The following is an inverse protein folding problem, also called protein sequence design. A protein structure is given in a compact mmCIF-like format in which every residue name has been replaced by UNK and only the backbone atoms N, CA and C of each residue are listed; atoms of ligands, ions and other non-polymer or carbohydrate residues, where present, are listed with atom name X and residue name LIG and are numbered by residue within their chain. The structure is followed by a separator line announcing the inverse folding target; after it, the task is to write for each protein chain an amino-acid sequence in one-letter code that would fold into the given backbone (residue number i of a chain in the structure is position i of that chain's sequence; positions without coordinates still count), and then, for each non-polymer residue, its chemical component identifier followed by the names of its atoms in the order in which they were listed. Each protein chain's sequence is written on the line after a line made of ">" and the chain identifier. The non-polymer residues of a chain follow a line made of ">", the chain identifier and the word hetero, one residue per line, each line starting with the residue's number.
data_IF_219398538266
#
_entry.id   IF_219398538266
#
_cell.length_a   1.000
_cell.length_b   1.000
_cell.length_c   1.000
_cell.angle_alpha   90.00
_cell.angle_beta   90.00
_cell.angle_gamma   90.00
#
_symmetry.space_group_name_H-M   'P 1'
#
loop_
_entity.id
_entity.type
_entity.pdbx_description
1 polymer ?
#
# COMPACT_ATOMS: atom_id res chain seq x y z
N UNK A 1 -15.87 -1.02 75.87
CA UNK A 1 -14.73 0.15 74.95
C UNK A 1 -15.37 0.17 73.89
N UNK A 2 -16.09 0.80 73.02
CA UNK A 2 -16.01 1.05 71.37
C UNK A 2 -16.48 0.52 70.35
N UNK A 3 -16.76 0.30 69.69
CA UNK A 3 -17.25 -0.17 68.54
C UNK A 3 -15.83 0.32 67.74
N UNK A 4 -15.74 -0.33 66.40
CA UNK A 4 -15.24 0.18 64.91
C UNK A 4 -15.91 -0.72 64.21
N UNK A 5 -17.02 -0.35 63.41
CA UNK A 5 -17.56 -1.58 62.17
C UNK A 5 -16.95 -0.47 61.38
N UNK A 6 -15.67 -1.00 60.26
CA UNK A 6 -15.25 -0.45 58.38
C UNK A 6 -15.71 -0.84 57.97
N UNK A 7 -17.25 0.17 57.73
CA UNK A 7 -18.08 0.51 56.16
C UNK A 7 -17.14 0.26 55.74
N UNK A 8 -16.99 -0.61 54.49
CA UNK A 8 -15.89 0.02 53.17
C UNK A 8 -16.85 0.43 52.43
N UNK A 9 -16.44 1.71 51.81
CA UNK A 9 -17.43 2.52 50.99
C UNK A 9 -17.20 2.11 49.54
N UNK A 10 -18.24 1.76 48.87
CA UNK A 10 -17.85 0.89 47.41
C UNK A 10 -18.47 2.47 46.45
N UNK A 11 -16.84 2.83 46.00
CA UNK A 11 -17.38 4.12 45.49
C UNK A 11 -17.74 3.53 44.15
N UNK A 12 -19.24 3.71 43.70
CA UNK A 12 -19.52 3.53 42.43
C UNK A 12 -18.88 5.15 41.46
N UNK A 13 -18.18 5.36 40.94
CA UNK A 13 -18.11 5.82 39.53
C UNK A 13 -19.01 6.05 38.94
N UNK A 14 -19.74 7.31 38.68
CA UNK A 14 -20.45 7.13 37.66
C UNK A 14 -19.97 6.93 35.98
N UNK A 15 -20.53 6.11 35.58
CA UNK A 15 -20.48 5.66 34.09
C UNK A 15 -21.13 6.48 33.09
N UNK A 16 -19.70 7.52 33.03
CA UNK A 16 -20.60 8.70 31.91
C UNK A 16 -20.52 7.67 30.79
N UNK A 17 -21.76 7.80 30.14
CA UNK A 17 -22.52 7.25 28.94
C UNK A 17 -21.96 8.20 27.77
N UNK A 18 -21.16 7.91 27.54
CA UNK A 18 -20.66 8.96 26.31
C UNK A 18 -21.61 8.56 25.35
N UNK A 19 -22.52 9.60 25.19
CA UNK A 19 -23.12 9.89 24.38
C UNK A 19 -22.84 9.45 22.82
N UNK A 20 -23.55 8.41 22.21
CA UNK A 20 -22.99 8.69 20.49
C UNK A 20 -23.04 10.13 20.02
N UNK A 21 -21.70 10.73 19.23
CA UNK A 21 -21.69 11.72 18.51
C UNK A 21 -21.84 11.02 17.04
N UNK A 22 -23.69 11.23 17.02
CA UNK A 22 -24.34 11.44 15.87
C UNK A 22 -23.25 12.45 14.57
N UNK A 23 -22.34 12.85 14.82
CA UNK A 23 -21.91 13.45 13.66
C UNK A 23 -21.96 13.18 12.77
N UNK A 24 -23.54 13.42 11.54
CA UNK A 24 -23.77 13.13 10.34
C UNK A 24 -23.05 14.28 9.47
N UNK A 25 -21.80 14.61 9.99
CA UNK A 25 -20.77 15.35 8.81
C UNK A 25 -21.00 14.91 7.57
N UNK A 26 -21.93 15.68 6.74
CA UNK A 26 -21.71 15.38 5.39
C UNK A 26 -20.51 15.89 4.77
N UNK A 27 -19.47 15.11 4.60
CA UNK A 27 -18.18 15.59 4.10
C UNK A 27 -18.02 16.56 3.00
N UNK A 28 -17.92 18.35 3.49
CA UNK A 28 -17.21 19.25 2.27
C UNK A 28 -16.39 18.36 1.56
N UNK A 29 -16.58 18.46 0.06
CA UNK A 29 -15.82 17.53 -0.67
C UNK A 29 -14.56 18.30 -0.26
N UNK A 30 -12.92 17.40 -0.81
CA UNK A 30 -11.81 18.11 -0.72
C UNK A 30 -11.85 18.92 -2.14
N UNK A 31 -11.84 20.37 -1.54
CA UNK A 31 -11.24 21.44 -2.61
C UNK A 31 -10.31 21.79 -3.07
N UNK A 32 -8.88 20.97 -2.47
CA UNK A 32 -7.84 20.80 -2.63
C UNK A 32 -6.72 20.39 -3.17
N UNK A 33 -7.12 19.11 -3.58
CA UNK A 33 -6.84 17.71 -3.79
C UNK A 33 -5.12 18.48 -3.69
N UNK A 34 -4.14 16.94 -3.05
CA UNK A 34 -2.69 17.17 -3.04
C UNK A 34 -2.34 16.17 -4.33
N UNK A 35 -1.40 16.52 -4.95
CA UNK A 35 -0.99 15.58 -6.45
C UNK A 35 0.27 14.71 -6.06
N UNK A 36 0.17 12.98 -5.98
CA UNK A 36 0.76 12.04 -5.58
C UNK A 36 1.82 12.06 -7.30
N UNK A 37 2.49 11.80 -7.56
CA UNK A 37 3.70 12.15 -8.74
C UNK A 37 4.71 11.14 -8.77
N UNK A 38 4.75 11.07 -10.19
CA UNK A 38 5.44 9.88 -10.88
C UNK A 38 7.35 9.90 -9.80
N UNK A 39 7.47 8.92 -9.23
CA UNK A 39 9.44 8.79 -8.74
C UNK A 39 10.12 9.98 -9.61
N UNK A 40 10.29 9.65 -10.82
CA UNK A 40 11.21 10.39 -11.05
C UNK A 40 10.85 11.57 -11.92
N UNK A 41 9.77 12.22 -11.83
CA UNK A 41 9.68 13.53 -11.50
C UNK A 41 9.65 14.31 -10.16
N UNK A 42 10.11 13.78 -9.32
CA UNK A 42 10.84 14.32 -7.62
C UNK A 42 11.96 14.75 -8.11
N UNK A 43 11.92 15.73 -7.62
CA UNK A 43 13.28 16.23 -6.86
C UNK A 43 14.10 15.40 -6.11
N UNK A 44 15.80 15.35 -6.21
CA UNK A 44 16.35 15.08 -5.61
C UNK A 44 16.32 14.97 -3.35
N UNK A 45 15.92 16.14 -3.24
CA UNK A 45 15.40 16.37 -1.97
C UNK A 45 14.43 15.96 -1.50
N UNK A 46 13.39 15.81 -2.45
CA UNK A 46 12.36 14.85 -2.39
C UNK A 46 12.35 13.49 -1.71
N UNK A 47 13.56 12.66 -2.54
CA UNK A 47 13.55 11.11 -3.00
C UNK A 47 14.52 11.85 -1.56
N UNK A 48 15.06 11.70 -0.91
CA UNK A 48 16.40 12.27 0.18
C UNK A 48 15.10 12.40 1.45
N UNK A 49 13.97 13.22 1.17
CA UNK A 49 13.51 13.13 2.39
C UNK A 49 12.42 11.87 2.43
N UNK A 50 11.66 11.05 1.40
CA UNK A 50 11.42 9.73 1.41
C UNK A 50 12.23 8.93 2.40
N UNK A 51 13.28 8.95 1.78
CA UNK A 51 14.29 7.40 2.21
C UNK A 51 14.88 7.88 3.92
N UNK A 52 14.37 8.95 4.11
CA UNK A 52 14.83 9.05 5.53
C UNK A 52 13.71 9.34 6.52
N UNK A 53 12.79 9.39 5.72
CA UNK A 53 11.63 8.69 6.83
C UNK A 53 11.41 7.53 6.66
N UNK A 54 11.42 6.77 5.67
CA UNK A 54 11.56 5.07 5.86
C UNK A 54 12.38 4.63 6.60
N UNK A 55 13.31 5.36 6.82
CA UNK A 55 14.51 4.54 8.27
C UNK A 55 14.38 5.30 9.57
N UNK A 56 13.65 6.19 9.24
CA UNK A 56 13.05 6.99 10.98
C UNK A 56 11.94 5.96 11.19
N UNK A 57 10.71 5.10 10.20
CA UNK A 57 9.49 4.18 10.90
C UNK A 57 10.56 3.11 11.57
N UNK A 58 11.86 2.67 11.30
CA UNK A 58 12.56 1.62 11.79
C UNK A 58 12.88 2.15 13.28
N UNK A 59 13.31 3.08 13.67
CA UNK A 59 13.33 3.70 15.44
C UNK A 59 12.34 4.07 16.23
N UNK A 60 11.15 4.01 15.10
CA UNK A 60 10.15 4.29 15.93
C UNK A 60 9.40 2.63 16.70
N UNK A 61 8.96 3.14 17.90
CA UNK A 61 8.76 1.62 18.39
C UNK A 61 7.17 0.87 17.36
N UNK A 62 6.78 -0.41 17.82
CA UNK A 62 5.59 -0.57 17.37
C UNK A 62 4.49 -0.49 18.14
N UNK A 63 4.02 0.11 17.36
CA UNK A 63 2.50 0.55 18.50
C UNK A 63 1.36 -0.73 18.64
N UNK A 64 1.85 -1.93 18.03
CA UNK A 64 0.61 -3.28 17.76
C UNK A 64 1.03 -4.29 18.81
N UNK A 65 3.34 -4.21 19.16
CA UNK A 65 3.81 -4.88 20.25
C UNK A 65 3.22 -6.31 20.01
N UNK A 66 2.81 -6.81 18.48
CA UNK A 66 2.65 -7.92 18.42
C UNK A 66 4.28 -8.86 18.16
N UNK A 67 4.25 -10.50 18.16
CA UNK A 67 5.72 -10.89 18.16
C UNK A 67 6.35 -10.68 16.88
N UNK A 68 7.77 -10.41 17.22
CA UNK A 68 8.94 -9.68 15.74
C UNK A 68 8.72 -8.38 15.80
N UNK A 69 7.58 -7.97 15.65
CA UNK A 69 7.31 -6.81 14.71
C UNK A 69 7.68 -5.85 16.14
N UNK A 70 9.18 -5.27 16.17
CA UNK A 70 9.96 -4.17 16.90
C UNK A 70 9.55 -2.49 16.85
N UNK A 71 9.32 -2.70 15.43
CA UNK A 71 9.53 -1.32 14.98
C UNK A 71 8.04 -0.73 14.29
N UNK A 72 7.33 0.60 14.26
CA UNK A 72 6.40 1.09 13.33
C UNK A 72 6.42 0.77 11.41
N UNK A 73 7.96 0.81 11.24
CA UNK A 73 7.49 0.12 9.97
C UNK A 73 7.64 -1.75 9.86
N UNK A 74 7.88 -2.21 10.97
CA UNK A 74 7.85 -3.86 11.45
C UNK A 74 5.81 -3.99 11.20
N UNK A 75 5.36 -3.50 12.16
CA UNK A 75 3.73 -3.33 12.09
C UNK A 75 3.35 -3.62 10.39
N UNK A 76 3.61 -2.41 9.47
CA UNK A 76 3.10 -2.69 8.37
C UNK A 76 3.00 -3.92 7.63
N UNK A 77 4.34 -4.75 7.76
CA UNK A 77 4.72 -6.27 7.69
C UNK A 77 3.89 -6.93 8.08
N UNK A 78 4.21 -6.82 9.28
CA UNK A 78 2.84 -7.71 10.41
C UNK A 78 0.95 -7.58 9.66
N UNK A 79 0.64 -6.31 9.43
CA UNK A 79 -0.41 -6.46 9.39
C UNK A 79 -0.78 -6.91 8.83
N UNK A 80 -0.15 -6.53 6.65
CA UNK A 80 -0.28 -7.09 5.69
C UNK A 80 -0.07 -8.67 5.74
N UNK A 81 0.67 -8.86 6.29
CA UNK A 81 1.08 -10.78 6.39
C UNK A 81 0.03 -11.36 7.37
N UNK A 82 -0.70 -10.58 8.41
CA UNK A 82 -1.97 -11.76 9.04
C UNK A 82 -3.02 -11.60 8.39
N UNK A 83 -3.13 -9.91 7.80
CA UNK A 83 -4.53 -9.91 6.93
C UNK A 83 -4.52 -10.39 5.51
N UNK A 84 -3.60 -11.07 4.69
CA UNK A 84 -3.51 -11.76 3.59
C UNK A 84 -4.12 -12.66 2.95
N UNK A 85 -5.42 -12.97 3.81
CA UNK A 85 -5.85 -13.80 3.06
C UNK A 85 -7.36 -12.90 2.94
N UNK A 86 -8.16 -11.51 3.89
CA UNK A 86 -8.62 -10.91 3.60
C UNK A 86 -8.84 -9.71 2.93
N UNK A 87 -7.24 -9.12 2.34
CA UNK A 87 -6.72 -8.31 1.29
C UNK A 87 -6.35 -8.72 -0.40
N UNK A 88 -6.04 -9.65 -0.41
CA UNK A 88 -5.47 -10.35 -1.56
C UNK A 88 -6.34 -11.26 -1.79
N UNK A 89 -6.52 -11.18 -3.62
CA UNK A 89 -7.78 -12.44 -4.51
C UNK A 89 -9.42 -12.02 -3.48
N UNK A 90 -9.39 -11.37 -3.07
CA UNK A 90 -10.61 -10.61 -2.38
C UNK A 90 -11.34 -8.80 -3.41
N UNK A 91 -12.45 -8.86 -2.87
CA UNK A 91 -12.82 -7.52 -3.20
C UNK A 91 -12.17 -6.32 -2.60
N UNK A 92 -11.59 -6.82 -1.04
CA UNK A 92 -11.49 -5.06 -0.57
C UNK A 92 -9.76 -4.81 -1.05
N UNK A 93 -9.06 -5.89 -2.15
CA UNK A 93 -7.78 -5.70 -2.72
C UNK A 93 -7.34 -4.20 -2.72
N UNK A 94 -8.21 -3.31 -3.37
CA UNK A 94 -7.78 -1.97 -3.72
C UNK A 94 -8.39 -1.10 -2.72
N UNK A 95 -9.51 -1.11 -1.79
CA UNK A 95 -9.62 -0.05 -0.81
C UNK A 95 -9.15 -0.30 0.27
N UNK A 96 -8.27 -1.59 0.63
CA UNK A 96 -7.64 -1.72 1.91
C UNK A 96 -5.98 -1.59 1.47
N UNK A 97 -5.22 -1.78 0.33
CA UNK A 97 -4.52 -0.78 0.14
C UNK A 97 -4.13 0.24 -0.20
N UNK A 98 -5.23 0.94 -0.79
CA UNK A 98 -5.35 2.76 -0.79
C UNK A 98 -5.20 3.28 0.97
N UNK A 99 -6.49 2.60 1.75
CA UNK A 99 -6.06 2.94 3.10
C UNK A 99 -4.88 2.45 3.90
N UNK A 100 -3.86 1.49 3.55
CA UNK A 100 -2.47 1.10 3.55
C UNK A 100 -1.62 2.29 3.59
N UNK A 101 -1.86 2.98 2.14
CA UNK A 101 -0.78 4.02 1.18
C UNK A 101 -1.10 4.87 2.39
N UNK A 102 -2.39 5.42 2.74
CA UNK A 102 -2.95 6.82 3.89
C UNK A 102 -2.04 6.26 5.61
N UNK A 103 -1.77 5.83 5.75
CA UNK A 103 -1.19 5.16 7.08
C UNK A 103 0.12 4.87 6.65
N UNK A 104 0.60 4.73 5.96
CA UNK A 104 1.67 4.58 5.43
C UNK A 104 2.31 6.22 5.38
N UNK A 105 1.26 7.42 4.61
CA UNK A 105 1.64 8.35 4.24
C UNK A 105 1.79 9.50 5.83
N UNK A 106 0.77 8.83 6.55
CA UNK A 106 0.54 9.53 8.33
C UNK A 106 1.72 8.85 8.76
N UNK A 107 2.36 8.21 8.76
CA UNK A 107 3.16 7.24 9.26
C UNK A 107 4.50 8.37 9.18
N UNK A 108 4.68 8.37 7.80
CA UNK A 108 6.25 9.17 6.88
C UNK A 108 5.73 11.22 7.60
N UNK A 109 4.83 11.49 7.75
CA UNK A 109 4.70 12.80 8.40
C UNK A 109 5.19 12.75 9.87
N UNK A 110 5.34 11.55 10.98
CA UNK A 110 5.72 11.89 12.01
C UNK A 110 6.98 11.75 12.27
N UNK A 111 8.06 11.13 10.81
CA UNK A 111 9.31 11.31 10.26
C UNK A 111 9.91 12.26 9.58
N UNK A 112 8.80 13.64 9.45
CA UNK A 112 9.17 14.44 8.37
C UNK A 112 8.93 14.74 7.30
N UNK A 113 8.37 13.89 6.61
CA UNK A 113 7.67 13.27 5.25
C UNK A 113 6.60 14.03 4.80
N UNK A 114 6.10 15.29 4.46
CA UNK A 114 4.94 15.97 4.31
C UNK A 114 4.70 15.98 2.55
N UNK A 115 5.27 15.35 2.31
CA UNK A 115 5.56 15.32 -0.05
C UNK A 115 4.42 14.00 -0.25
N UNK A 116 3.39 14.08 -1.05
CA UNK A 116 2.53 13.02 -1.34
C UNK A 116 2.84 11.70 -1.35
N UNK A 117 2.19 10.53 -1.21
CA UNK A 117 3.44 9.47 -1.78
C UNK A 117 3.45 9.51 -3.14
N UNK A 118 4.76 9.06 -3.86
CA UNK A 118 4.81 8.92 -5.00
C UNK A 118 4.30 7.62 -5.52
N UNK A 119 4.68 7.29 -6.84
CA UNK A 119 4.25 6.14 -7.66
C UNK A 119 5.68 5.43 -8.91
N UNK A 120 5.50 4.38 -8.42
CA UNK A 120 6.34 3.92 -9.63
C UNK A 120 5.55 3.62 -11.29
N UNK A 121 5.38 4.37 -11.83
CA UNK A 121 4.87 3.88 -13.43
C UNK A 121 6.08 2.89 -13.73
N UNK A 122 5.68 1.40 -13.35
CA UNK A 122 6.50 0.50 -14.10
C UNK A 122 6.34 0.26 -15.81
N UNK A 123 5.16 0.67 -16.00
CA UNK A 123 4.88 0.08 -17.09
C UNK A 123 6.32 1.24 -18.61
N UNK A 124 6.69 2.07 -17.78
CA UNK A 124 8.21 2.36 -18.29
C UNK A 124 9.24 1.57 -18.41
N UNK A 125 8.87 0.78 -17.66
CA UNK A 125 10.61 -0.15 -17.42
C UNK A 125 9.71 -1.72 -17.66
N UNK A 126 8.89 -1.86 -18.53
CA UNK A 126 8.07 -3.26 -19.22
C UNK A 126 9.32 -4.08 -20.08
N UNK A 127 10.07 -3.36 -19.99
CA UNK A 127 11.44 -4.83 -20.99
C UNK A 127 12.18 -5.08 -20.09
N UNK A 128 13.36 -6.15 -20.09
CA UNK A 128 14.43 -6.26 -18.88
C UNK A 128 15.51 -5.11 -19.40
N UNK A 129 15.83 -4.61 -20.42
CA UNK A 129 17.11 -3.77 -20.42
C UNK A 129 16.09 -2.20 -19.56
N UNK A 130 15.22 -1.76 -19.97
CA UNK A 130 14.55 -0.62 -19.31
C UNK A 130 14.60 -1.11 -17.95
N UNK A 131 14.32 -1.86 -17.46
CA UNK A 131 13.70 -2.09 -16.31
C UNK A 131 15.15 -1.87 -15.41
N UNK A 132 16.25 -3.00 -16.24
CA UNK A 132 18.10 -2.74 -15.54
C UNK A 132 18.27 -1.23 -15.56
N UNK A 133 18.08 -0.43 -16.32
CA UNK A 133 18.33 1.06 -15.98
C UNK A 133 17.33 1.99 -15.55
N UNK A 134 16.41 1.95 -15.35
CA UNK A 134 15.34 2.29 -14.04
C UNK A 134 16.11 2.92 -13.64
N UNK A 135 16.10 4.24 -13.35
CA UNK A 135 16.25 5.34 -12.21
C UNK A 135 15.40 4.69 -10.84
N UNK A 136 14.91 4.14 -10.46
CA UNK A 136 14.07 3.17 -9.41
C UNK A 136 15.17 2.32 -8.68
N UNK A 137 16.12 2.08 -9.52
CA UNK A 137 17.50 1.33 -9.21
C UNK A 137 18.99 1.84 -8.99
N UNK A 138 18.74 2.95 -9.20
CA UNK A 138 19.87 3.95 -9.02
C UNK A 138 20.39 3.97 -7.81
N UNK A 139 21.46 3.68 -7.11
CA UNK A 139 21.79 3.93 -5.46
C UNK A 139 22.08 5.43 -4.86
N UNK A 140 21.53 6.71 -5.57
CA UNK A 140 21.62 7.67 -4.94
C UNK A 140 20.21 8.36 -5.16
N UNK A 141 19.79 7.95 -6.78
CA UNK A 141 18.09 8.45 -6.83
C UNK A 141 17.30 7.52 -7.04
N UNK A 142 17.40 5.91 -6.42
CA UNK A 142 16.18 5.34 -6.52
C UNK A 142 16.84 4.35 -4.99
N UNK A 143 16.18 3.50 -5.25
CA UNK A 143 16.11 2.30 -3.96
C UNK A 143 17.27 1.24 -3.91
N UNK A 144 18.03 1.28 -4.51
CA UNK A 144 19.30 0.39 -5.07
C UNK A 144 18.93 -0.48 -5.98
N UNK A 145 19.74 -1.73 -6.47
CA UNK A 145 19.75 -2.45 -6.97
C UNK A 145 19.38 -3.95 -6.88
N UNK A 146 19.35 -5.17 -7.31
CA UNK A 146 19.41 -6.16 -7.00
C UNK A 146 20.73 -6.85 -6.00
N UNK A 147 19.82 -7.58 -5.26
CA UNK A 147 20.63 -8.48 -4.04
C UNK A 147 21.89 -8.85 -4.47
N UNK A 148 22.90 -8.80 -3.75
CA UNK A 148 24.41 -9.47 -4.26
C UNK A 148 25.13 -9.67 -2.80
N UNK A 149 24.18 -9.62 -1.64
CA UNK A 149 24.66 -9.89 -0.47
C UNK A 149 25.08 -11.66 -0.21
N UNK A 150 25.49 -12.57 0.92
CA UNK A 150 25.11 -13.52 1.10
C UNK A 150 23.97 -13.48 1.80
N UNK A 151 23.34 -14.54 1.98
CA UNK A 151 22.13 -14.88 2.68
C UNK A 151 21.92 -16.08 2.49
N UNK A 152 21.07 -16.59 3.89
CA UNK A 152 20.18 -18.10 3.70
C UNK A 152 19.17 -18.29 3.62
N UNK A 153 18.46 -16.39 3.44
CA UNK A 153 16.72 -16.35 3.58
C UNK A 153 16.35 -16.47 2.25
N UNK A 154 14.85 -16.61 2.69
CA UNK A 154 14.02 -17.53 1.04
C UNK A 154 14.21 -16.39 0.08
N UNK A 155 14.63 -17.08 -1.08
CA UNK A 155 14.19 -16.66 -2.25
C UNK A 155 15.02 -15.24 -2.61
N UNK A 156 16.14 -14.65 -1.71
CA UNK A 156 16.72 -13.34 -2.12
C UNK A 156 17.62 -13.58 -2.00
N UNK A 157 18.79 -12.33 -1.93
CA UNK A 157 19.95 -12.09 -1.62
C UNK A 157 20.09 -10.73 -1.09
N UNK A 158 20.70 -10.48 -0.18
CA UNK A 158 20.81 -9.02 0.75
C UNK A 158 21.24 -8.06 0.13
N UNK A 159 20.61 -6.98 -0.12
CA UNK A 159 20.70 -5.69 -0.88
C UNK A 159 22.12 -5.21 -0.01
N UNK A 160 23.29 -4.83 -0.60
CA UNK A 160 24.50 -4.69 0.42
C UNK A 160 24.75 -2.98 -0.85
N UNK A 161 23.72 -2.25 -1.58
CA UNK A 161 24.49 -1.09 -1.84
C UNK A 161 22.57 0.10 -1.97
N UNK A 162 23.24 1.10 -2.19
CA UNK A 162 21.64 2.61 -1.73
C UNK A 162 21.33 2.54 -0.51
N UNK A 163 20.44 3.05 -0.33
CA UNK A 163 19.89 3.83 0.79
C UNK A 163 19.27 2.67 1.47
N UNK A 164 19.43 1.72 0.98
CA UNK A 164 18.49 0.37 1.84
C UNK A 164 19.63 -0.92 1.75
N UNK A 165 21.00 -0.15 1.58
CA UNK A 165 22.28 -1.50 1.68
C UNK A 165 22.27 -1.48 3.33
N UNK A 166 21.76 -2.78 3.76
CA UNK A 166 21.43 -4.00 4.77
C UNK A 166 20.78 -3.28 5.51
N UNK A 167 19.88 -2.77 5.49
CA UNK A 167 18.86 -2.47 6.09
C UNK A 167 18.24 -4.03 6.86
N UNK A 168 18.21 -3.93 8.13
CA UNK A 168 17.37 -4.82 8.91
C UNK A 168 16.06 -4.88 9.36
N UNK A 169 15.46 -6.02 8.95
CA UNK A 169 14.05 -5.98 8.97
C UNK A 169 13.56 -7.10 9.82
N UNK A 170 13.07 -7.18 11.22
CA UNK A 170 12.52 -8.10 12.60
C UNK A 170 11.59 -8.83 11.93
N UNK A 171 10.88 -8.31 11.21
CA UNK A 171 9.27 -9.82 10.70
C UNK A 171 9.31 -10.13 9.39
N UNK A 172 9.22 -11.25 9.46
CA UNK A 172 8.32 -12.08 10.35
C UNK A 172 9.85 -12.81 11.44
N UNK A 173 11.22 -12.50 10.85
CA UNK A 173 12.40 -13.06 11.72
C UNK A 173 13.15 -12.29 11.14
N UNK A 174 14.16 -11.74 12.26
CA UNK A 174 15.19 -10.80 11.69
C UNK A 174 16.57 -11.40 10.34
N UNK A 175 16.04 -10.64 9.48
CA UNK A 175 17.14 -10.40 8.21
C UNK A 175 17.62 -9.13 7.74
N UNK A 176 18.32 -9.16 7.01
CA UNK A 176 18.45 -7.94 5.52
C UNK A 176 17.50 -7.89 5.14
N UNK A 177 16.68 -6.70 4.54
CA UNK A 177 16.42 -6.72 3.02
C UNK A 177 16.99 -7.39 1.95
N UNK A 178 15.82 -8.32 0.91
CA UNK A 178 16.36 -9.12 0.20
C UNK A 178 15.76 -8.67 -1.04
N UNK A 179 16.48 -8.79 -2.34
CA UNK A 179 16.11 -8.74 -3.43
C UNK A 179 16.84 -10.17 -4.53
N UNK A 180 16.04 -10.36 -5.74
CA UNK A 180 16.43 -11.53 -6.51
C UNK A 180 15.51 -11.21 -7.93
N UNK A 181 16.04 -10.13 -8.47
CA UNK A 181 15.67 -9.99 -9.89
C UNK A 181 15.26 -10.90 -10.94
N UNK A 182 13.93 -11.41 -10.85
CA UNK A 182 13.43 -12.13 -12.58
C UNK A 182 12.76 -11.68 -13.24
N UNK A 183 13.61 -10.68 -14.29
CA UNK A 183 13.26 -9.91 -15.21
C UNK A 183 13.41 -10.07 -16.80
N UNK A 184 13.11 -11.62 -17.02
CA UNK A 184 13.15 -12.46 -17.98
C UNK A 184 11.92 -11.70 -18.71
N UNK A 185 12.11 -11.91 -20.43
CA UNK A 185 11.14 -11.35 -20.98
C UNK A 185 10.02 -11.88 -21.28
N UNK A 186 9.38 -13.53 -20.52
CA UNK A 186 7.99 -13.51 -20.46
C UNK A 186 7.33 -13.26 -19.08
N UNK A 187 8.38 -12.62 -17.72
CA UNK A 187 8.01 -11.69 -16.46
C UNK A 187 7.19 -10.58 -16.99
N UNK A 188 8.38 -9.34 -17.64
CA UNK A 188 8.40 -8.14 -17.56
C UNK A 188 7.28 -8.02 -18.80
N UNK A 189 6.55 -8.71 -19.40
CA UNK A 189 5.66 -8.39 -20.71
C UNK A 189 4.51 -8.35 -19.81
N UNK A 190 4.49 -8.96 -18.40
CA UNK A 190 2.88 -8.74 -17.73
C UNK A 190 2.47 -7.34 -17.39
N UNK A 191 3.27 -6.30 -17.58
CA UNK A 191 3.01 -5.41 -17.23
C UNK A 191 3.57 -4.12 -18.16
N UNK A 192 3.08 -3.96 -19.08
CA UNK A 192 3.26 -3.37 -20.50
C UNK A 192 2.35 -2.59 -20.48
N UNK A 193 2.51 -1.32 -21.23
CA UNK A 193 1.40 -0.51 -21.53
C UNK A 193 -0.14 -1.13 -22.05
N UNK A 194 0.34 -1.78 -23.02
CA UNK A 194 -0.34 -3.01 -23.66
C UNK A 194 -1.59 -3.82 -22.96
N UNK A 195 -0.68 -4.23 -21.80
CA UNK A 195 -1.35 -5.08 -20.66
C UNK A 195 -2.49 -4.18 -19.89
N UNK A 196 -1.78 -3.04 -19.45
CA UNK A 196 -2.62 -2.15 -19.06
C UNK A 196 -3.92 -1.35 -19.21
N UNK A 197 -4.04 -1.29 -20.52
CA UNK A 197 -4.48 -0.73 -21.62
C UNK A 197 -5.90 -1.71 -21.86
N UNK A 198 -5.66 -3.04 -21.71
CA UNK A 198 -6.80 -4.00 -22.21
C UNK A 198 -7.03 -4.35 -20.77
N UNK A 199 -6.69 -3.90 -19.42
CA UNK A 199 -7.73 -4.37 -18.35
C UNK A 199 -8.01 -2.89 -17.72
N UNK A 200 -7.65 -1.89 -18.51
CA UNK A 200 -8.85 -0.72 -17.82
C UNK A 200 -9.58 -0.56 -19.16
N UNK A 201 -10.51 -1.29 -19.50
CA UNK A 201 -11.43 -1.22 -20.73
C UNK A 201 -12.14 -2.77 -20.09
N UNK A 202 -12.19 -2.80 -18.93
CA UNK A 202 -13.10 -4.14 -18.10
C UNK A 202 -14.36 -2.80 -17.83
N UNK A 203 -15.55 -3.20 -17.63
CA UNK A 203 -16.75 -2.15 -17.26
C UNK A 203 -16.87 -2.10 -15.85
N UNK A 204 -16.93 -3.21 -15.02
CA UNK A 204 -17.48 -3.46 -13.75
C UNK A 204 -15.48 -3.78 -12.84
N UNK A 205 -16.07 -3.27 -11.86
CA UNK A 205 -15.14 -3.74 -10.76
C UNK A 205 -14.39 -5.55 -10.90
N UNK A 206 -15.32 -6.41 -10.87
CA UNK A 206 -14.88 -7.83 -10.70
C UNK A 206 -13.77 -7.96 -11.42
N UNK A 207 -14.31 -7.76 -13.02
CA UNK A 207 -13.08 -7.70 -13.90
C UNK A 207 -11.92 -7.17 -13.70
N UNK A 208 -11.98 -5.97 -13.64
CA UNK A 208 -11.17 -5.06 -13.45
C UNK A 208 -10.06 -5.46 -12.53
N UNK A 209 -10.68 -5.52 -11.16
CA UNK A 209 -9.49 -6.07 -10.02
C UNK A 209 -9.35 -7.53 -10.32
N UNK A 210 -9.60 -8.25 -10.61
CA UNK A 210 -9.03 -9.94 -10.63
C UNK A 210 -7.91 -9.87 -11.70
N UNK A 211 -8.12 -9.04 -12.88
CA UNK A 211 -7.37 -8.95 -14.12
C UNK A 211 -5.94 -7.86 -13.49
N UNK A 212 -6.38 -6.71 -13.04
CA UNK A 212 -5.14 -6.21 -12.12
C UNK A 212 -4.55 -6.99 -10.91
N UNK A 213 -5.27 -7.65 -10.28
CA UNK A 213 -4.64 -8.30 -9.30
C UNK A 213 -3.69 -9.42 -9.58
N UNK A 214 -4.17 -10.15 -10.87
CA UNK A 214 -3.27 -11.11 -11.47
C UNK A 214 -2.32 -10.80 -12.30
N UNK A 215 -2.48 -9.44 -13.30
CA UNK A 215 -1.47 -8.80 -14.38
C UNK A 215 -1.88 -7.36 -13.56
N UNK A 216 -1.09 -6.27 -13.27
CA UNK A 216 0.10 -6.81 -13.47
C UNK A 216 0.73 -6.93 -11.73
N UNK A 217 -0.13 -6.32 -10.85
CA UNK A 217 0.06 -6.68 -8.96
C UNK A 217 1.55 -8.19 -8.86
N UNK A 218 0.99 -8.91 -8.81
CA UNK A 218 1.17 -10.12 -8.95
C UNK A 218 2.80 -10.82 -9.43
N UNK A 219 3.09 -10.02 -10.54
CA UNK A 219 3.86 -10.26 -11.52
C UNK A 219 4.80 -9.85 -10.91
N UNK A 220 4.60 -8.34 -10.49
CA UNK A 220 5.57 -7.33 -10.79
C UNK A 220 5.97 -7.68 -9.18
N UNK A 221 5.47 -7.89 -7.56
CA UNK A 221 6.24 -8.56 -6.90
C UNK A 221 6.97 -9.80 -7.18
N UNK A 222 6.74 -10.36 -8.00
CA UNK A 222 7.45 -11.67 -8.47
C UNK A 222 9.03 -11.42 -8.97
N UNK A 223 9.17 -10.09 -9.63
CA UNK A 223 9.70 -9.38 -10.85
C UNK A 223 11.11 -9.06 -9.85
N UNK A 224 10.87 -8.49 -8.21
CA UNK A 224 11.58 -7.98 -8.02
C UNK A 224 12.40 -9.13 -6.90
N UNK A 225 11.19 -10.35 -6.38
CA UNK A 225 11.70 -10.95 -5.76
C UNK A 225 11.51 -10.62 -4.49
N UNK A 226 12.92 -11.42 -3.63
CA UNK A 226 13.41 -11.51 -1.99
C UNK A 226 11.79 -11.30 -1.60
N UNK A 227 11.95 -10.10 -0.46
CA UNK A 227 11.20 -9.59 0.00
C UNK A 227 9.85 -9.32 -0.05
N UNK A 228 10.30 -8.57 -1.32
CA UNK A 228 8.74 -7.52 -1.96
C UNK A 228 7.97 -8.83 -2.37
N UNK A 229 8.19 -10.05 -2.66
CA UNK A 229 7.61 -11.36 -3.56
C UNK A 229 6.72 -11.98 -2.21
N UNK A 230 7.05 -11.75 -1.23
CA UNK A 230 6.76 -12.23 -0.13
C UNK A 230 5.16 -11.53 0.70
N UNK A 231 4.41 -12.23 1.55
CA UNK A 231 3.10 -11.60 2.08
C UNK A 231 3.65 -10.67 3.46
N UNK A 232 4.85 -10.23 3.82
CA UNK A 232 5.46 -9.35 4.67
C UNK A 232 6.20 -8.55 3.31
N UNK A 233 5.85 -9.08 2.41
CA UNK A 233 6.38 -7.32 1.42
C UNK A 233 6.57 -5.95 1.37
N UNK A 234 5.89 -5.46 2.35
CA UNK A 234 5.89 -4.29 3.54
C UNK A 234 7.11 -4.04 3.60
N UNK A 235 8.09 -4.87 4.15
CA UNK A 235 9.28 -4.65 4.15
C UNK A 235 10.46 -4.28 3.14
N UNK A 236 9.70 -4.12 1.57
CA UNK A 236 10.91 -3.87 0.70
C UNK A 236 10.04 -2.04 0.45
N UNK A 237 10.76 -1.30 0.34
CA UNK A 237 10.39 0.36 0.53
C UNK A 237 9.16 0.23 -1.14
N UNK A 238 9.62 -0.05 -2.05
CA UNK A 238 9.43 -0.40 -2.98
C UNK A 238 7.68 -0.67 -3.40
N UNK A 239 7.60 -1.92 -2.33
CA UNK A 239 6.02 -1.51 -2.02
C UNK A 239 5.45 -0.63 -2.17
N UNK A 240 5.40 0.38 -1.83
CA UNK A 240 4.66 1.66 -1.23
C UNK A 240 4.12 2.59 -2.31
N UNK A 241 5.54 2.33 -3.47
CA UNK A 241 5.28 2.62 -5.10
C UNK A 241 4.82 2.05 -5.88
N UNK A 242 4.58 0.39 -5.74
CA UNK A 242 3.97 -0.35 -6.62
C UNK A 242 2.96 -0.16 -5.89
N UNK A 243 1.99 -0.20 -4.81
CA UNK A 243 0.96 -0.23 -4.79
C UNK A 243 0.41 1.53 -4.96
N UNK A 244 1.20 2.51 -5.14
CA UNK A 244 0.84 4.00 -5.69
C UNK A 244 0.22 3.47 -6.95
N UNK A 245 0.96 2.77 -7.64
CA UNK A 245 0.68 2.68 -9.07
C UNK A 245 -0.75 2.16 -9.04
N UNK A 246 -0.71 0.95 -8.19
CA UNK A 246 -1.80 0.08 -8.52
C UNK A 246 -3.35 0.64 -8.16
N UNK A 247 -2.76 2.21 -7.14
CA UNK A 247 -4.20 2.86 -7.00
C UNK A 247 -4.10 4.25 -7.75
N UNK A 248 -3.35 4.62 -8.01
CA UNK A 248 -3.49 5.23 -9.42
C UNK A 248 -4.48 4.42 -10.61
N UNK A 249 -3.84 3.36 -11.12
CA UNK A 249 -4.84 2.61 -12.18
C UNK A 249 -6.39 2.81 -11.82
N UNK A 250 -6.54 2.23 -10.35
CA UNK A 250 -8.08 2.02 -9.98
C UNK A 250 -8.43 3.53 -10.01
N UNK A 251 -7.55 4.15 -9.31
CA UNK A 251 -8.33 5.77 -9.53
C UNK A 251 -8.86 6.77 -10.88
N UNK A 252 -8.08 6.22 -12.23
CA UNK A 252 -7.99 6.55 -13.46
C UNK A 252 -9.19 5.72 -13.75
N UNK A 253 -9.42 4.25 -13.78
CA UNK A 253 -10.74 3.43 -14.07
C UNK A 253 -11.68 4.25 -13.53
N UNK A 254 -11.69 4.18 -12.42
CA UNK A 254 -13.02 5.18 -11.81
C UNK A 254 -13.46 6.43 -12.63
N UNK A 255 -12.54 7.25 -13.18
CA UNK A 255 -12.61 8.45 -13.58
C UNK A 255 -13.69 9.39 -13.56
N UNK A 256 -13.89 9.06 -11.98
CA UNK A 256 -15.29 10.06 -11.27
C UNK A 256 -16.37 9.84 -12.04
N UNK A 257 -16.64 8.77 -12.61
CA UNK A 257 -17.97 7.70 -12.75
C UNK A 257 -18.74 7.36 -11.86
N UNK A 258 -19.80 8.32 -11.13
CA UNK A 258 -20.40 7.97 -10.25
C UNK A 258 -21.08 6.22 -10.06
N UNK A 259 -20.99 5.03 -11.08
CA UNK A 259 -21.29 4.19 -11.24
C UNK A 259 -19.96 3.22 -10.73
N UNK A 260 -18.72 3.91 -11.10
CA UNK A 260 -17.76 2.76 -10.90
C UNK A 260 -17.07 3.56 -9.52
N UNK A 261 -17.09 4.57 -9.21
CA UNK A 261 -17.17 5.06 -8.12
C UNK A 261 -17.65 4.11 -6.73
N UNK A 262 -18.84 3.26 -7.25
CA UNK A 262 -19.83 2.74 -6.19
C UNK A 262 -19.71 1.32 -6.58
N UNK A 263 -19.00 0.79 -7.42
CA UNK A 263 -19.14 -0.47 -8.15
C UNK A 263 -18.50 -1.03 -7.23
N UNK A 264 -18.59 -2.12 -6.78
CA UNK A 264 -17.76 -3.16 -5.80
C UNK A 264 -18.26 -4.08 -5.28
N UNK A 265 -17.73 -5.53 -5.77
CA UNK A 265 -18.02 -7.23 -5.86
C UNK A 265 -17.09 -8.00 -6.02
N UNK A 266 -17.39 -9.30 -5.44
CA UNK A 266 -16.69 -10.06 -5.32
C UNK A 266 -16.75 -10.79 -3.61
N UNK A 267 -15.44 -11.86 -3.34
CA UNK A 267 -15.31 -12.46 -2.06
C UNK A 267 -14.93 -11.81 -1.15
N UNK A 268 -14.99 -11.73 0.00
CA UNK A 268 -14.52 -11.11 1.09
C UNK A 268 -13.05 -12.31 1.80
N UNK A 269 -13.14 -13.54 1.36
CA UNK A 269 -11.87 -13.97 1.69
C UNK A 269 -11.51 -15.00 0.41
N UNK A 270 -10.20 -14.73 0.48
CA UNK A 270 -9.50 -15.76 -0.52
C UNK A 270 -9.65 -16.87 -0.70
N UNK A 271 -9.86 -17.75 -2.06
CA UNK A 271 -10.26 -18.65 -2.39
C UNK A 271 -11.49 -18.90 -2.15
N UNK A 272 -12.71 -18.18 -1.79
CA UNK A 272 -14.21 -18.40 -1.84
C UNK A 272 -14.81 -17.86 -3.27
N UNK A 273 -15.63 -18.11 -3.55
CA UNK A 273 -16.37 -18.32 -5.13
C UNK A 273 -17.55 -17.39 -5.04
N UNK A 274 -17.58 -17.11 -3.91
CA UNK A 274 -19.27 -16.17 -3.35
C UNK A 274 -18.97 -14.96 -3.51
N UNK A 275 -19.95 -14.16 -4.34
CA UNK A 275 -20.18 -12.71 -4.16
C UNK A 275 -20.47 -12.39 -2.75
N UNK A 276 -20.32 -11.99 -2.01
CA UNK A 276 -20.46 -11.06 -0.70
C UNK A 276 -20.38 -10.06 -0.06
N UNK A 277 -19.05 -9.28 -0.97
CA UNK A 277 -18.38 -8.46 -0.67
C UNK A 277 -19.39 -6.88 -0.74
N UNK A 278 -19.45 -5.87 0.46
CA UNK A 278 -20.49 -5.27 0.31
C UNK A 278 -19.83 -3.79 0.87
N UNK A 279 -20.16 -2.33 0.45
CA UNK A 279 -19.72 -1.31 0.66
C UNK A 279 -19.67 -0.61 2.26
N UNK A 280 -20.49 -1.52 2.94
CA UNK A 280 -20.23 -1.45 4.69
C UNK A 280 -19.03 -2.34 5.21
N UNK A 281 -18.45 -3.25 4.40
CA UNK A 281 -17.47 -4.28 5.13
C UNK A 281 -16.59 -3.11 5.89
N UNK A 282 -16.29 -3.38 6.96
CA UNK A 282 -14.93 -3.27 7.21
C UNK A 282 -13.58 -3.45 6.98
N UNK A 283 -12.59 -2.17 6.79
CA UNK A 283 -11.59 -2.87 6.61
C UNK A 283 -10.62 -2.88 7.72
N UNK A 284 -10.27 -4.77 7.78
CA UNK A 284 -9.12 -4.99 9.20
C UNK A 284 -8.19 -4.85 9.03
N UNK A 285 -7.60 -4.09 10.26
CA UNK A 285 -6.30 -3.11 10.12
C UNK A 285 -5.57 -3.81 11.69
N UNK A 286 -5.97 -5.06 11.74
CA UNK A 286 -5.71 -5.80 13.41
C UNK A 286 -5.17 -4.82 14.54
N UNK A 287 -6.09 -3.98 14.63
CA UNK A 287 -5.73 -2.26 15.73
C UNK A 287 -4.30 -1.39 15.32
N UNK A 288 -3.70 -1.78 14.47
CA UNK A 288 -2.79 -0.88 13.54
C UNK A 288 -3.54 0.98 13.36
N UNK A 289 -4.89 0.88 12.62
CA UNK A 289 -5.33 1.93 12.95
C UNK A 289 -6.77 2.04 13.22
N UNK A 290 -7.54 3.37 13.11
CA UNK A 290 -8.97 2.97 13.49
C UNK A 290 -10.09 2.53 12.34
N UNK A 291 -10.41 0.94 13.24
CA UNK A 291 -11.54 0.73 11.46
C UNK A 291 -12.77 1.68 11.02
N UNK A 292 -12.35 1.28 9.71
CA UNK A 292 -13.09 2.36 8.17
C UNK A 292 -13.57 1.22 7.86
N UNK A 293 -14.62 2.09 7.09
CA UNK A 293 -15.26 1.31 5.68
C UNK A 293 -14.71 0.94 4.74
N UNK A 294 -15.40 -0.13 3.63
CA UNK A 294 -14.63 -0.15 2.07
C UNK A 294 -15.49 1.52 1.32
N UNK A 295 -16.76 2.14 1.87
CA UNK A 295 -16.98 2.97 1.47
C UNK A 295 -16.47 4.64 1.82
N UNK A 296 -15.46 4.27 2.34
CA UNK A 296 -14.56 5.65 3.14
C UNK A 296 -13.21 5.64 2.21
N UNK A 297 -12.96 4.54 1.29
CA UNK A 297 -11.90 4.69 0.51
C UNK A 297 -12.26 4.72 -0.74
N UNK A 298 -13.40 4.29 -1.21
CA UNK A 298 -13.82 4.49 -2.84
C UNK A 298 -13.91 5.70 -3.95
N UNK A 299 -13.26 6.89 -3.06
CA UNK A 299 -13.27 7.89 -4.19
C UNK A 299 -11.95 9.03 -2.99
N UNK A 300 -10.83 9.30 -3.75
CA UNK A 300 -9.35 9.64 -3.42
C UNK A 300 -9.79 11.18 -3.01
N UNK A 301 -10.95 12.09 -2.79
CA UNK A 301 -11.77 13.42 -2.97
C UNK A 301 -12.16 13.83 -1.60
N UNK A 302 -13.13 12.08 -1.27
CA UNK A 302 -13.76 12.21 -0.22
C UNK A 302 -13.56 11.41 0.95
N UNK A 303 -14.86 11.58 1.85
CA UNK A 303 -14.43 10.69 3.30
C UNK A 303 -12.92 10.91 3.75
N UNK A 304 -12.54 11.87 3.95
CA UNK A 304 -11.21 12.63 4.40
C UNK A 304 -10.30 11.75 3.80
N UNK A 305 -10.29 11.77 2.61
CA UNK A 305 -8.82 11.90 1.37
C UNK A 305 -9.44 12.78 0.47
N UNK A 306 -7.96 13.57 -0.22
CA UNK A 306 -8.03 14.76 -0.55
C UNK A 306 -6.77 14.44 -1.33
N UNK A 307 -6.69 13.68 -2.53
CA UNK A 307 -5.53 13.48 -3.57
C UNK A 307 -6.12 13.02 -4.90
N UNK A 308 -5.16 13.55 -6.02
CA UNK A 308 -4.89 13.13 -7.59
C UNK A 308 -3.72 12.77 -7.90
N UNK A 309 -3.92 11.87 -8.90
CA UNK A 309 -2.29 11.73 -9.76
C UNK A 309 -2.19 12.88 -10.63
N UNK A 310 -0.75 12.83 -10.97
CA UNK A 310 -0.66 14.45 -11.79
C UNK A 310 -1.05 13.99 -13.46
N UNK A 311 -1.68 12.81 -13.60
CA UNK A 311 -1.84 12.98 -15.16
C UNK A 311 -3.57 11.89 -14.65
N UNK A 312 -4.37 12.41 -13.23
CA UNK A 312 -5.37 11.58 -13.32
C UNK A 312 -7.14 12.29 -14.60
N UNK A 313 -6.13 12.96 -14.43
CA UNK A 313 -7.13 13.92 -15.60
C UNK A 313 -7.00 13.78 -17.38
N UNK A 314 -5.86 13.52 -16.81
CA UNK A 314 -4.77 13.15 -18.66
C UNK A 314 -6.10 12.26 -19.04
N UNK A 315 -6.65 12.02 -20.05
CA UNK A 315 -7.53 10.92 -20.72
C UNK A 315 -6.89 10.12 -21.02
N UNK A 316 -6.44 8.67 -20.29
CA UNK A 316 -5.64 7.85 -20.67
C UNK A 316 -5.61 7.67 -21.99
N UNK A 317 -4.96 8.84 -23.01
CA UNK A 317 -5.15 9.08 -24.65
C UNK A 317 -4.49 7.13 -25.05
N UNK A 318 -5.55 6.47 -25.52
CA UNK A 318 -5.27 5.47 -26.23
C UNK A 318 -4.01 5.60 -27.22
N UNK A 319 -2.45 5.51 -27.23
CA UNK A 319 -2.02 5.60 -27.86
C UNK A 319 -1.84 4.13 -28.55
N UNK A 320 -2.58 3.75 -29.39
CA UNK A 320 -2.58 2.37 -30.38
C UNK A 320 -1.24 1.82 -31.17
N UNK A 321 -0.26 2.85 -30.98
CA UNK A 321 1.22 3.08 -31.44
C UNK A 321 1.85 1.66 -31.27
N UNK A 322 1.49 0.73 -30.43
CA UNK A 322 2.26 -0.80 -30.06
C UNK A 322 1.40 -1.40 -30.84
N UNK A 323 0.50 -1.59 -31.90
CA UNK A 323 -0.73 -2.69 -32.52
C UNK A 323 0.28 -2.71 -33.89
N UNK A 324 1.43 -2.82 -33.66
CA UNK A 324 2.29 -3.26 -35.83
C UNK A 324 3.20 -4.86 -34.92
#
# INVERSE_FOLDING_TARGET
>A
MMLVFWVALLSFLPATLSTPVTGNSKTTGCTKPVVRREWRTLSQGQKDKFHRAVKCLQDKPSILGADQSKSLFDDFSYVHYTTNRTIHHVASFFPWHRYFLVLREQAMAKCGYEDPMPYWDWTRDATPEKFRKSELFDSKKGFGGDGSGETDWVDGLCVEEGPYARLEVNYPEPHCLTRRFNISEPVVSNWTKSVVNKIMQYDNYLEFWNNTELHPHDNFHRAIGGDLRRQYSPNEPLFFLHHAQIDRLWTIWQGRNETRLHDYAGNTVQNATVDTASLNDQLLTLGFAPTRGVDDFMDTLSNGLCYTYDDADDEWKYDDDDAN
#
